data_IF_948782255604
#
_entry.id   IF_948782255604
#
_cell.length_a   1.000
_cell.length_b   1.000
_cell.length_c   1.000
_cell.angle_alpha   90.00
_cell.angle_beta   90.00
_cell.angle_gamma   90.00
#
_symmetry.space_group_name_H-M   'P 1'
#
loop_
_entity.id
_entity.type
_entity.pdbx_description
1 polymer ?
#
# COMPACT_ATOMS: atom_id res chain seq x y z
N UNK A 1 -22.88 12.96 12.68
CA UNK A 1 -21.30 12.83 11.88
C UNK A 1 -20.94 13.15 10.53
N UNK A 2 -21.76 12.64 9.69
CA UNK A 2 -21.19 13.14 8.41
C UNK A 2 -21.40 14.72 8.83
N UNK A 3 -22.66 15.43 8.92
CA UNK A 3 -22.64 16.60 9.24
C UNK A 3 -21.78 17.14 9.33
N UNK A 4 -21.07 17.06 10.63
CA UNK A 4 -19.71 17.98 11.26
C UNK A 4 -18.25 17.77 10.14
N UNK A 5 -18.10 16.51 9.56
CA UNK A 5 -17.00 16.09 8.68
C UNK A 5 -17.28 17.05 7.12
N UNK A 6 -18.37 17.34 6.89
CA UNK A 6 -19.16 17.75 5.33
C UNK A 6 -19.07 19.21 5.89
N UNK A 7 -18.42 19.81 7.70
CA UNK A 7 -18.63 21.47 7.50
C UNK A 7 -19.79 22.01 7.50
N UNK A 8 -21.10 21.00 7.70
CA UNK A 8 -22.56 21.97 7.52
C UNK A 8 -23.54 22.03 8.41
N UNK A 9 -22.59 21.94 9.61
CA UNK A 9 -23.19 22.10 11.28
C UNK A 9 -23.37 23.66 11.43
N UNK A 10 -23.78 23.93 12.04
CA UNK A 10 -24.16 25.09 12.69
C UNK A 10 -23.13 25.69 14.03
N UNK A 11 -22.76 26.90 13.90
CA UNK A 11 -21.57 26.72 14.81
C UNK A 11 -21.94 26.58 16.64
N UNK A 12 -23.41 26.06 16.91
CA UNK A 12 -23.83 25.73 18.43
C UNK A 12 -23.35 24.52 18.21
N UNK A 13 -23.86 23.60 16.90
CA UNK A 13 -23.77 21.68 17.12
C UNK A 13 -22.59 22.01 16.58
N UNK A 14 -21.72 22.43 16.10
CA UNK A 14 -20.12 22.05 16.06
C UNK A 14 -19.60 22.71 17.25
N UNK A 15 -20.14 23.33 18.14
CA UNK A 15 -19.45 23.67 19.61
C UNK A 15 -19.50 22.01 20.34
N UNK A 16 -20.70 21.56 20.32
CA UNK A 16 -21.14 20.79 20.97
C UNK A 16 -20.89 19.19 20.64
N UNK A 17 -20.39 19.23 19.57
CA UNK A 17 -19.34 17.62 18.43
C UNK A 17 -18.17 18.25 19.40
N UNK A 18 -17.30 19.36 19.07
CA UNK A 18 -16.32 19.16 19.62
C UNK A 18 -15.82 18.93 20.82
N UNK A 19 -16.71 18.93 21.91
CA UNK A 19 -16.91 19.12 23.36
C UNK A 19 -17.10 17.90 23.62
N UNK A 20 -17.87 16.90 22.74
CA UNK A 20 -18.22 15.64 22.71
C UNK A 20 -16.80 14.90 22.65
N UNK A 21 -16.60 15.34 21.62
CA UNK A 21 -15.04 14.51 20.96
C UNK A 21 -13.71 14.92 21.82
N UNK A 22 -13.98 15.81 23.14
CA UNK A 22 -13.25 16.01 24.01
C UNK A 22 -13.16 14.84 24.89
N UNK A 23 -14.70 14.43 25.35
CA UNK A 23 -15.04 13.97 26.72
C UNK A 23 -14.87 12.16 26.02
N UNK A 24 -15.48 11.71 24.79
CA UNK A 24 -15.39 10.84 23.99
C UNK A 24 -14.12 9.96 23.58
N UNK A 25 -13.54 9.04 24.33
CA UNK A 25 -12.07 8.65 23.29
C UNK A 25 -12.62 7.74 21.91
N UNK A 26 -13.63 7.16 22.15
CA UNK A 26 -14.14 5.94 20.67
C UNK A 26 -14.77 7.35 19.60
N UNK A 27 -15.66 8.35 20.15
CA UNK A 27 -15.76 9.15 19.17
C UNK A 27 -14.77 10.06 18.59
N UNK A 28 -13.73 10.03 19.12
CA UNK A 28 -12.82 10.44 19.07
C UNK A 28 -11.58 10.03 17.91
N UNK A 29 -11.34 8.73 18.31
CA UNK A 29 -10.88 7.84 17.27
C UNK A 29 -11.28 7.84 15.60
N UNK A 30 -12.63 7.56 15.61
CA UNK A 30 -13.40 7.60 14.27
C UNK A 30 -13.45 8.54 13.77
N UNK A 31 -12.91 10.11 14.29
CA UNK A 31 -12.99 11.38 13.67
C UNK A 31 -11.96 11.58 13.18
N UNK A 32 -10.52 10.78 13.84
CA UNK A 32 -9.22 11.06 13.04
C UNK A 32 -9.28 10.13 11.89
N UNK A 33 -9.69 8.67 11.90
CA UNK A 33 -9.60 8.21 10.79
C UNK A 33 -10.39 8.40 10.07
N UNK A 34 -11.38 9.10 9.46
CA UNK A 34 -12.00 10.10 8.58
C UNK A 34 -11.76 11.24 8.38
N UNK A 35 -10.89 11.96 9.44
CA UNK A 35 -10.11 13.07 8.62
C UNK A 35 -8.69 12.55 7.79
N UNK A 36 -7.97 11.28 8.42
CA UNK A 36 -6.80 10.43 7.55
C UNK A 36 -7.60 10.24 5.94
N UNK A 37 -8.77 9.87 6.28
CA UNK A 37 -9.39 9.26 4.57
C UNK A 37 -9.35 10.39 3.72
N UNK A 38 -9.87 11.46 4.04
CA UNK A 38 -10.14 12.85 2.98
C UNK A 38 -8.87 13.41 3.13
N UNK A 39 -7.60 13.02 3.38
CA UNK A 39 -6.49 14.09 2.92
C UNK A 39 -5.98 12.86 1.37
N UNK A 40 -6.53 11.55 1.57
CA UNK A 40 -5.76 10.56 0.70
C UNK A 40 -6.77 10.40 -0.40
N UNK A 41 -8.34 10.97 -0.14
CA UNK A 41 -9.23 10.95 -1.27
C UNK A 41 -8.48 12.61 -2.20
N UNK A 42 -8.72 13.63 -1.35
CA UNK A 42 -7.50 14.93 -1.72
C UNK A 42 -6.54 14.38 -2.85
N UNK A 43 -5.55 13.73 -2.18
CA UNK A 43 -4.17 13.66 -2.75
C UNK A 43 -4.73 12.78 -4.30
N UNK A 44 -5.97 11.15 -4.17
CA UNK A 44 -6.27 10.99 -5.65
C UNK A 44 -6.58 11.79 -6.87
N UNK A 45 -7.56 12.47 -5.80
CA UNK A 45 -7.98 13.89 -6.95
C UNK A 45 -7.09 14.58 -7.51
N UNK A 46 -5.87 15.15 -6.55
CA UNK A 46 -4.65 15.96 -7.07
C UNK A 46 -4.26 15.33 -8.30
N UNK A 47 -3.82 14.01 -7.35
CA UNK A 47 -2.78 12.77 -9.09
C UNK A 47 -3.49 12.87 -10.33
N UNK A 48 -4.78 12.63 -9.99
CA UNK A 48 -5.20 12.02 -11.43
C UNK A 48 -5.60 13.46 -12.65
N UNK A 49 -5.58 14.69 -11.73
CA UNK A 49 -6.22 15.80 -12.44
C UNK A 49 -4.62 16.37 -13.15
N UNK A 50 -3.62 16.29 -12.59
CA UNK A 50 -2.33 16.54 -13.61
C UNK A 50 -2.04 17.97 -12.62
N UNK A 51 -1.31 18.35 -11.63
CA UNK A 51 -1.00 19.34 -11.13
C UNK A 51 -0.84 20.24 -12.22
N UNK A 52 -1.52 21.43 -12.43
CA UNK A 52 -1.13 22.51 -13.37
C UNK A 52 0.02 23.50 -12.42
N UNK A 53 1.22 23.54 -13.29
CA UNK A 53 2.77 24.27 -12.55
C UNK A 53 2.15 25.42 -12.22
N UNK A 54 1.34 26.17 -10.66
CA UNK A 54 1.59 27.17 -10.17
C UNK A 54 2.58 27.97 -10.39
N UNK A 55 2.27 29.40 -11.12
CA UNK A 55 3.61 30.00 -11.42
C UNK A 55 4.00 30.49 -9.97
N UNK A 56 5.41 29.88 -9.86
CA UNK A 56 6.20 30.77 -8.86
C UNK A 56 5.70 31.82 -7.65
N UNK A 57 5.28 31.47 -6.43
CA UNK A 57 4.67 32.88 -5.95
C UNK A 57 5.85 33.48 -5.60
N UNK A 58 5.49 35.09 -6.31
CA UNK A 58 6.44 36.33 -6.02
C UNK A 58 6.62 36.48 -4.52
N UNK A 59 8.38 36.51 -4.46
CA UNK A 59 8.78 36.82 -3.42
C UNK A 59 8.26 37.38 -2.36
N UNK A 60 7.49 36.88 -1.14
CA UNK A 60 7.05 37.46 -0.10
C UNK A 60 7.79 38.25 0.71
N UNK A 61 7.20 39.86 0.60
CA UNK A 61 7.85 40.97 1.21
C UNK A 61 7.84 40.50 3.16
N UNK A 62 9.34 40.54 3.41
CA UNK A 62 9.41 40.68 5.28
C UNK A 62 8.42 41.53 5.89
N UNK A 63 7.72 40.53 6.57
CA UNK A 63 6.30 41.24 7.85
C UNK A 63 7.78 40.92 8.75
N UNK A 64 7.72 42.25 8.99
CA UNK A 64 8.50 42.53 10.69
C UNK A 64 7.52 42.34 11.92
N UNK A 65 7.86 41.28 11.83
CA UNK A 65 7.05 40.23 13.71
C UNK A 65 7.28 41.15 14.65
N UNK A 66 6.53 41.88 14.78
CA UNK A 66 7.28 43.19 16.52
C UNK A 66 6.78 41.92 16.99
N UNK A 67 8.07 41.62 18.39
CA UNK A 67 8.47 40.92 19.27
C UNK A 67 7.51 41.37 20.56
N UNK A 68 6.42 40.42 20.75
CA UNK A 68 6.01 41.23 22.36
C UNK A 68 5.31 39.70 22.72
N UNK A 69 5.90 38.44 23.38
CA UNK A 69 5.45 37.01 24.52
C UNK A 69 6.87 36.64 25.02
N UNK A 70 8.00 37.70 25.98
CA UNK A 70 8.68 36.76 26.20
C UNK A 70 7.96 36.40 27.70
N UNK A 71 8.19 35.21 28.01
CA UNK A 71 7.95 34.61 29.46
C UNK A 71 7.38 33.31 29.39
N UNK A 72 7.43 32.38 28.11
CA UNK A 72 7.01 31.02 28.49
C UNK A 72 8.02 29.86 27.85
N UNK A 73 9.00 29.97 27.55
CA UNK A 73 9.86 29.80 26.47
C UNK A 73 10.72 28.31 27.17
N UNK A 74 11.37 27.98 28.08
CA UNK A 74 12.40 26.97 27.78
C UNK A 74 11.49 25.51 28.40
N UNK A 75 10.10 25.46 28.30
CA UNK A 75 9.34 24.05 28.72
C UNK A 75 9.34 23.05 27.63
N UNK A 76 9.07 24.14 26.07
CA UNK A 76 8.49 22.83 25.16
C UNK A 76 10.00 22.15 24.43
N UNK A 77 11.24 23.07 24.72
CA UNK A 77 12.22 22.55 24.00
C UNK A 77 13.03 21.13 24.47
N UNK A 78 12.94 21.06 25.73
CA UNK A 78 13.14 19.59 26.15
C UNK A 78 12.18 18.29 25.62
N UNK A 79 11.32 19.01 25.66
CA UNK A 79 10.30 17.49 25.33
C UNK A 79 10.50 16.62 23.99
N UNK A 80 10.74 17.95 22.75
CA UNK A 80 10.60 17.69 21.79
C UNK A 80 12.48 16.59 21.39
N UNK A 81 13.32 17.08 22.26
CA UNK A 81 15.01 16.36 22.63
C UNK A 81 14.72 15.24 23.26
N UNK A 82 13.90 14.69 23.65
CA UNK A 82 13.84 13.17 24.30
C UNK A 82 12.98 12.42 23.29
N UNK A 83 12.36 12.65 22.87
CA UNK A 83 11.43 11.29 21.04
C UNK A 83 12.69 11.32 20.54
N UNK A 84 13.34 12.36 19.94
CA UNK A 84 14.61 12.29 18.92
C UNK A 84 15.34 11.73 19.23
N UNK A 85 15.79 11.01 20.71
CA UNK A 85 16.86 10.58 21.59
C UNK A 85 16.83 8.97 21.58
N UNK A 86 15.31 8.58 21.39
CA UNK A 86 14.73 7.30 21.68
C UNK A 86 13.87 6.82 20.28
N UNK A 87 13.98 7.73 19.65
CA UNK A 87 12.71 7.24 18.43
C UNK A 87 14.03 6.99 17.69
N UNK A 88 15.07 7.52 17.19
CA UNK A 88 15.93 7.22 15.97
C UNK A 88 16.35 6.10 16.06
N UNK A 89 17.36 5.67 17.37
CA UNK A 89 18.41 4.66 17.39
C UNK A 89 17.02 3.67 17.42
N UNK A 90 15.82 3.52 17.85
CA UNK A 90 15.01 2.20 17.80
C UNK A 90 14.23 2.11 15.87
N UNK A 91 14.45 3.08 14.88
CA UNK A 91 14.76 2.97 13.62
C UNK A 91 15.88 2.23 13.05
N UNK A 92 17.00 2.47 12.98
CA UNK A 92 18.35 1.98 13.31
C UNK A 92 18.65 0.43 13.57
N UNK A 93 17.94 0.33 14.91
CA UNK A 93 18.21 -1.10 14.88
C UNK A 93 17.26 -1.81 14.59
N UNK A 94 16.25 -1.54 13.87
CA UNK A 94 14.77 -2.30 13.44
C UNK A 94 15.93 -3.28 12.14
N UNK A 95 16.12 -4.27 11.87
CA UNK A 95 16.89 -4.72 10.96
C UNK A 95 16.18 -4.79 9.43
N UNK A 96 16.40 -4.05 8.30
CA UNK A 96 15.87 -4.38 7.39
C UNK A 96 15.23 -5.10 6.95
N UNK A 97 14.23 -5.25 6.86
CA UNK A 97 13.14 -6.14 5.67
C UNK A 97 14.15 -7.08 5.00
N UNK A 98 14.13 -8.23 4.89
CA UNK A 98 14.53 -8.62 3.63
C UNK A 98 13.50 -9.15 2.72
N UNK A 99 13.28 -8.97 1.26
CA UNK A 99 12.60 -8.49 0.08
C UNK A 99 11.71 -10.26 0.63
N UNK A 100 12.20 -11.12 1.18
CA UNK A 100 11.97 -12.65 1.49
C UNK A 100 10.87 -13.01 2.83
N UNK A 101 10.92 -11.80 3.96
CA UNK A 101 10.39 -11.84 5.11
C UNK A 101 9.17 -11.08 4.46
N UNK A 102 9.28 -9.69 3.32
CA UNK A 102 8.13 -9.14 2.87
C UNK A 102 7.14 -10.17 2.55
N UNK A 103 7.51 -11.05 1.68
CA UNK A 103 6.57 -12.03 0.77
C UNK A 103 6.51 -13.09 1.98
N UNK A 104 6.69 -13.47 2.90
CA UNK A 104 6.05 -14.54 3.89
C UNK A 104 5.46 -13.60 4.37
N UNK A 105 5.25 -12.51 4.98
CA UNK A 105 4.13 -11.50 5.66
C UNK A 105 3.14 -11.66 4.42
N UNK A 106 3.26 -11.28 3.21
CA UNK A 106 1.91 -11.92 2.13
C UNK A 106 1.24 -13.05 2.53
N UNK A 107 2.24 -14.04 2.11
CA UNK A 107 1.81 -15.25 2.09
C UNK A 107 0.70 -16.16 3.63
N UNK A 108 0.97 -15.34 4.91
CA UNK A 108 0.66 -15.33 5.71
C UNK A 108 -0.31 -14.57 5.57
N UNK A 109 -0.58 -13.03 5.22
CA UNK A 109 -1.61 -12.35 5.42
C UNK A 109 -2.68 -13.25 4.12
N UNK A 110 -2.41 -13.87 3.46
CA UNK A 110 -3.27 -14.55 2.29
C UNK A 110 -3.64 -16.09 2.85
N UNK A 111 -3.55 -16.54 3.67
CA UNK A 111 -3.69 -17.53 4.51
C UNK A 111 -5.37 -18.32 4.29
N UNK A 112 -4.90 -19.21 3.66
CA UNK A 112 -6.19 -20.36 3.63
C UNK A 112 -7.50 -19.48 2.88
N UNK A 113 -7.16 -18.64 1.96
CA UNK A 113 -8.18 -17.96 0.85
C UNK A 113 -7.36 -17.63 -0.75
N UNK A 114 -7.83 -18.48 -1.42
CA UNK A 114 -7.64 -18.41 -2.96
C UNK A 114 -8.00 -17.42 -3.58
N UNK A 115 -7.12 -15.85 -3.30
CA UNK A 115 -7.45 -14.70 -4.27
C UNK A 115 -7.60 -14.68 -5.50
N UNK A 116 -6.34 -15.65 -6.39
CA UNK A 116 -6.57 -15.34 -7.59
C UNK A 116 -6.55 -17.40 -7.83
N UNK A 117 -7.44 -17.31 -9.44
CA UNK A 117 -7.25 -18.74 -9.99
C UNK A 117 -6.02 -19.45 -10.40
N UNK A 118 -5.12 -18.30 -11.18
CA UNK A 118 -3.54 -18.76 -11.21
C UNK A 118 -2.64 -18.84 -10.35
N UNK A 119 -1.78 -20.11 -10.28
CA UNK A 119 -0.56 -20.21 -8.73
C UNK A 119 0.12 -18.92 -9.10
N UNK A 120 0.64 -18.31 -7.73
CA UNK A 120 1.71 -17.59 -7.89
C UNK A 120 2.89 -18.64 -6.58
N UNK A 121 4.11 -17.70 -7.53
CA UNK A 121 5.05 -18.76 -6.63
C UNK A 121 5.45 -17.57 -5.09
N UNK A 122 6.33 -18.82 -4.35
CA UNK A 122 6.31 -18.01 -3.22
C UNK A 122 6.10 -18.59 -1.82
N UNK A 123 5.43 -19.69 -2.16
CA UNK A 123 4.74 -20.60 -0.76
C UNK A 123 3.39 -20.43 -0.84
N UNK A 124 2.58 -19.59 -1.65
CA UNK A 124 0.81 -19.53 -1.39
C UNK A 124 0.44 -20.79 -1.50
N UNK A 125 0.04 -20.91 -0.60
CA UNK A 125 -0.97 -22.57 -0.42
C UNK A 125 -2.39 -22.24 -1.28
N UNK A 126 -2.31 -23.40 -2.15
CA UNK A 126 -3.89 -23.40 -2.89
C UNK A 126 -5.28 -23.52 -2.08
N UNK A 127 -5.71 -23.13 -2.20
CA UNK A 127 -7.41 -22.76 -0.99
C UNK A 127 -8.44 -22.96 -1.98
N UNK A 128 -9.61 -23.50 -1.56
CA UNK A 128 -10.38 -23.36 -2.25
C UNK A 128 -10.91 -22.04 -2.40
N UNK A 129 -12.29 -21.23 -3.33
CA UNK A 129 -12.38 -20.50 -3.56
C UNK A 129 -13.61 -19.78 -1.97
N UNK A 130 -13.39 -19.17 -1.80
CA UNK A 130 -14.12 -18.65 -0.36
C UNK A 130 -15.57 -18.14 -0.67
N UNK A 131 -16.56 -18.86 0.23
CA UNK A 131 -17.97 -18.73 -0.09
C UNK A 131 -18.09 -17.55 0.02
N UNK A 132 -18.76 -17.03 -0.63
CA UNK A 132 -19.53 -15.63 -1.14
C UNK A 132 -20.29 -14.43 -0.15
N UNK A 133 -20.29 -15.25 1.17
CA UNK A 133 -21.21 -14.90 2.36
C UNK A 133 -20.82 -14.03 3.36
N UNK A 134 -19.34 -14.57 3.52
CA UNK A 134 -18.63 -13.74 4.75
C UNK A 134 -17.99 -12.38 4.62
N UNK A 135 -19.04 -11.39 4.24
CA UNK A 135 -17.99 -10.14 3.97
C UNK A 135 -17.30 -9.54 4.66
N UNK A 136 -17.57 -9.47 6.24
CA UNK A 136 -16.79 -8.80 7.36
C UNK A 136 -15.29 -10.01 7.72
N UNK A 137 -15.34 -10.79 7.18
CA UNK A 137 -14.10 -11.99 7.45
C UNK A 137 -12.75 -11.38 6.07
N UNK A 138 -13.77 -10.90 5.11
CA UNK A 138 -12.95 -10.76 3.43
C UNK A 138 -12.69 -9.47 3.92
N UNK A 139 -12.94 -8.28 4.64
CA UNK A 139 -12.52 -6.79 4.97
C UNK A 139 -11.52 -7.31 6.14
N UNK A 140 -11.15 -7.97 6.82
CA UNK A 140 -10.15 -7.95 7.65
C UNK A 140 -9.18 -8.63 7.23
N UNK A 141 -9.00 -9.49 6.25
CA UNK A 141 -8.37 -10.06 5.65
C UNK A 141 -7.81 -9.25 4.47
N UNK A 142 -8.38 -8.57 3.24
CA UNK A 142 -8.12 -7.38 3.05
C UNK A 142 -7.16 -6.36 3.52
N UNK A 143 -6.93 -5.88 4.60
CA UNK A 143 -6.51 -4.95 5.41
C UNK A 143 -4.91 -5.62 5.94
N UNK A 144 -5.53 -7.18 6.55
CA UNK A 144 -3.86 -7.90 6.34
C UNK A 144 -3.05 -7.62 4.80
N UNK A 145 -3.85 -7.96 4.03
CA UNK A 145 -2.73 -7.90 2.59
C UNK A 145 -2.42 -6.55 2.27
N UNK A 146 -3.27 -5.38 2.58
CA UNK A 146 -2.84 -4.21 2.09
C UNK A 146 -1.83 -3.96 2.67
N UNK A 147 -1.73 -3.66 4.25
CA UNK A 147 -0.72 -3.68 5.21
C UNK A 147 0.52 -4.34 4.76
N UNK A 148 0.77 -5.46 4.15
CA UNK A 148 1.57 -6.46 3.75
C UNK A 148 2.09 -6.39 2.24
N UNK A 149 1.60 -5.61 1.32
CA UNK A 149 1.88 -5.49 -0.01
C UNK A 149 2.51 -3.93 0.67
N UNK A 150 1.99 -2.77 1.25
CA UNK A 150 2.49 -1.81 1.63
C UNK A 150 4.14 -1.94 2.08
N UNK A 151 4.51 -2.93 3.37
CA UNK A 151 5.93 -3.61 3.30
C UNK A 151 6.31 -3.83 2.44
N UNK A 152 6.28 -4.43 1.62
CA UNK A 152 7.24 -4.99 0.61
C UNK A 152 7.34 -4.06 -0.38
N UNK A 153 6.58 -2.76 -1.06
CA UNK A 153 7.18 -1.48 -1.80
C UNK A 153 7.81 -0.54 -0.90
N UNK A 154 7.61 -0.82 0.25
CA UNK A 154 9.10 -0.01 1.05
C UNK A 154 10.14 -0.74 1.17
N UNK A 155 10.27 -1.90 1.08
CA UNK A 155 11.19 -2.79 0.63
C UNK A 155 11.88 -2.84 -0.26
N UNK A 156 10.67 -2.33 -1.21
CA UNK A 156 11.51 -2.43 -2.98
C UNK A 156 12.10 -0.74 -3.16
N UNK A 157 11.36 0.14 -2.73
CA UNK A 157 12.06 1.73 -2.21
C UNK A 157 13.37 1.76 -1.48
N UNK A 158 13.80 1.10 -0.61
CA UNK A 158 14.90 0.83 0.25
C UNK A 158 15.86 -0.33 -0.48
N UNK A 159 15.75 -1.06 -1.71
CA UNK A 159 16.48 -2.10 -2.12
C UNK A 159 15.87 -2.39 -3.83
N UNK A 160 15.96 -1.58 -4.82
CA UNK A 160 15.61 -1.56 -6.16
C UNK A 160 16.44 -3.17 -6.70
N UNK A 161 16.11 -4.10 -6.08
CA UNK A 161 16.07 -5.39 -6.99
C UNK A 161 15.18 -6.32 -8.14
N UNK A 162 15.62 -7.01 -8.79
CA UNK A 162 14.63 -7.72 -9.70
C UNK A 162 13.68 -8.36 -8.69
N UNK A 163 14.35 -8.88 -7.47
CA UNK A 163 13.26 -9.91 -6.49
C UNK A 163 12.66 -9.37 -5.78
N UNK A 164 12.93 -7.69 -5.40
CA UNK A 164 12.10 -6.70 -4.74
C UNK A 164 10.75 -6.10 -5.65
N UNK A 165 11.12 -6.05 -7.34
CA UNK A 165 10.51 -5.84 -8.10
C UNK A 165 8.86 -6.92 -8.54
N UNK A 166 9.95 -8.34 -8.50
CA UNK A 166 8.86 -9.41 -8.58
C UNK A 166 7.57 -9.14 -7.14
N UNK A 167 8.51 -9.04 -6.27
CA UNK A 167 7.57 -9.27 -4.88
C UNK A 167 6.20 -8.01 -4.93
N UNK A 168 6.62 -6.81 -5.42
CA UNK A 168 5.89 -5.78 -6.02
C UNK A 168 4.86 -6.07 -6.71
N UNK A 169 5.05 -6.82 -7.72
CA UNK A 169 4.30 -7.61 -8.98
C UNK A 169 3.74 -8.41 -8.57
N UNK A 170 4.00 -9.62 -7.61
CA UNK A 170 3.23 -10.18 -6.82
C UNK A 170 2.16 -9.44 -5.79
N UNK A 171 2.45 -8.42 -4.88
CA UNK A 171 1.60 -7.67 -4.15
C UNK A 171 0.61 -6.97 -4.79
N UNK A 172 0.50 -6.41 -6.12
CA UNK A 172 -0.39 -5.72 -7.14
C UNK A 172 -1.37 -6.83 -7.84
N UNK A 173 -0.61 -8.18 -8.21
CA UNK A 173 -1.32 -9.46 -8.38
C UNK A 173 -2.00 -9.31 -7.62
N UNK A 174 -2.14 -10.07 -6.09
CA UNK A 174 -2.68 -10.16 -5.04
C UNK A 174 -3.73 -9.32 -4.04
N UNK A 175 -3.47 -7.92 -4.87
CA UNK A 175 -4.82 -7.19 -4.44
C UNK A 175 -5.70 -6.73 -5.87
N UNK A 176 -5.38 -7.42 -6.48
CA UNK A 176 -6.08 -6.97 -8.06
C UNK A 176 -5.76 -5.89 -8.54
N UNK A 177 -4.79 -5.30 -8.36
CA UNK A 177 -4.09 -4.16 -9.35
C UNK A 177 -3.65 -4.69 -11.00
N UNK A 178 -4.54 -6.08 -11.76
CA UNK A 178 -3.81 -6.58 -12.83
C UNK A 178 -3.10 -5.70 -13.71
N UNK A 179 -2.87 -4.56 -14.05
CA UNK A 179 -2.41 -3.61 -15.00
C UNK A 179 -0.90 -3.81 -14.66
N UNK A 180 -0.92 -2.76 -12.99
CA UNK A 180 0.13 -2.96 -12.69
C UNK A 180 1.33 -3.66 -12.51
N UNK A 181 0.63 -4.96 -11.59
CA UNK A 181 1.34 -6.23 -12.03
C UNK A 181 2.09 -6.75 -12.94
N UNK A 182 1.23 -6.59 -13.94
CA UNK A 182 1.39 -7.19 -15.27
C UNK A 182 2.58 -6.05 -15.59
N UNK A 183 2.52 -5.11 -15.73
CA UNK A 183 3.86 -4.06 -16.16
C UNK A 183 4.54 -4.58 -15.59
N UNK A 184 4.84 -4.32 -13.54
CA UNK A 184 6.04 -4.73 -12.66
C UNK A 184 6.78 -5.84 -12.93
N UNK A 185 5.81 -6.98 -13.32
CA UNK A 185 6.57 -7.88 -13.23
C UNK A 185 7.01 -8.15 -14.84
N UNK A 186 6.89 -8.02 -15.69
CA UNK A 186 7.51 -7.72 -17.43
C UNK A 186 8.90 -6.81 -16.85
N UNK A 187 9.09 -5.76 -16.51
CA UNK A 187 10.01 -5.26 -15.99
C UNK A 187 11.05 -5.85 -15.10
N UNK A 188 10.32 -6.83 -14.27
CA UNK A 188 11.28 -7.81 -13.14
C UNK A 188 11.42 -8.76 -13.76
N UNK A 189 10.86 -9.41 -15.08
CA UNK A 189 11.14 -10.54 -15.78
C UNK A 189 12.19 -10.02 -17.19
N UNK A 190 12.26 -9.08 -17.64
CA UNK A 190 13.36 -8.12 -18.26
C UNK A 190 14.36 -8.29 -17.53
N UNK A 191 14.74 -7.69 -16.32
CA UNK A 191 15.82 -7.30 -15.66
C UNK A 191 16.27 -9.24 -15.25
N UNK A 192 15.42 -10.47 -15.09
CA UNK A 192 16.31 -11.29 -14.92
C UNK A 192 15.48 -12.68 -15.79
N UNK A 193 16.23 -12.59 -17.10
CA UNK A 193 15.43 -13.26 -17.96
C UNK A 193 15.56 -14.67 -18.10
N UNK A 194 16.54 -15.01 -16.69
CA UNK A 194 16.46 -16.57 -16.15
C UNK A 194 15.66 -16.91 -14.89
N UNK A 195 14.78 -16.47 -14.75
CA UNK A 195 14.54 -17.18 -13.26
C UNK A 195 12.96 -17.07 -13.43
N UNK A 196 13.19 -18.25 -13.42
CA UNK A 196 11.49 -19.22 -13.68
C UNK A 196 10.77 -18.76 -12.50
N UNK A 197 10.82 -18.32 -11.23
CA UNK A 197 9.38 -18.07 -10.30
C UNK A 197 9.17 -16.30 -11.27
N UNK A 198 10.15 -15.63 -11.48
CA UNK A 198 9.29 -14.09 -12.45
C UNK A 198 8.26 -14.56 -13.71
N UNK A 199 9.04 -15.74 -14.02
CA UNK A 199 8.39 -15.93 -15.27
C UNK A 199 6.67 -16.60 -15.58
N UNK A 200 6.82 -17.54 -14.64
CA UNK A 200 5.55 -18.24 -13.76
C UNK A 200 4.48 -17.09 -12.86
N UNK A 201 5.14 -16.38 -12.24
CA UNK A 201 4.64 -14.92 -11.40
C UNK A 201 3.90 -14.08 -12.95
N UNK A 202 4.70 -14.05 -13.60
CA UNK A 202 4.10 -13.62 -15.03
C UNK A 202 2.93 -13.96 -15.88
N UNK A 203 3.22 -14.85 -15.97
CA UNK A 203 2.03 -15.76 -16.60
C UNK A 203 0.73 -15.80 -16.15
N UNK A 204 0.64 -15.62 -14.28
CA UNK A 204 -0.35 -15.75 -13.33
C UNK A 204 -0.90 -14.79 -14.11
N UNK A 205 -0.14 -13.18 -13.86
CA UNK A 205 -0.77 -12.19 -13.65
C UNK A 205 -1.48 -12.07 -15.41
N UNK A 206 -0.59 -12.23 -16.60
CA UNK A 206 -1.89 -12.38 -17.61
C UNK A 206 -2.49 -13.01 -17.73
N UNK A 207 -2.77 -14.21 -17.12
CA UNK A 207 -3.97 -15.39 -16.73
C UNK A 207 -5.11 -14.37 -16.11
N UNK A 208 -4.30 -14.04 -14.95
CA UNK A 208 -5.73 -13.07 -13.94
C UNK A 208 -6.48 -11.92 -15.10
N UNK A 209 -5.61 -11.38 -15.53
CA UNK A 209 -6.19 -10.13 -16.80
C UNK A 209 -6.82 -10.37 -18.01
N UNK A 210 -6.47 -11.47 -18.17
CA UNK A 210 -7.43 -12.19 -19.62
C UNK A 210 -8.99 -12.16 -19.22
N UNK A 211 -8.56 -13.28 -17.41
CA UNK A 211 -10.32 -13.60 -17.12
C UNK A 211 -11.13 -12.43 -16.27
N UNK A 212 -10.25 -11.82 -15.77
CA UNK A 212 -10.95 -10.40 -15.10
C UNK A 212 -11.49 -9.66 -15.82
N UNK A 213 -10.32 -8.93 -16.59
CA UNK A 213 -11.00 -7.52 -17.20
C UNK A 213 -11.60 -7.97 -18.71
N UNK A 214 -11.66 -9.08 -18.99
CA UNK A 214 -12.25 -9.87 -20.74
C UNK A 214 -11.00 -9.75 -21.42
N UNK A 215 -9.74 -9.68 -20.86
CA UNK A 215 -8.61 -9.23 -22.37
C UNK A 215 -8.03 -10.53 -23.04
N UNK A 216 -8.89 -11.14 -23.49
CA UNK A 216 -8.54 -12.88 -24.46
C UNK A 216 -6.97 -12.61 -25.01
N UNK A 217 -6.24 -11.13 -25.12
CA UNK A 217 -5.24 -10.94 -26.22
C UNK A 217 -3.71 -11.12 -25.21
N UNK A 218 -4.19 -11.27 -23.39
CA UNK A 218 -3.58 -11.54 -22.84
C UNK A 218 -2.62 -13.13 -22.87
N UNK A 219 -3.77 -14.09 -23.23
CA UNK A 219 -3.84 -15.25 -23.61
C UNK A 219 -2.35 -15.76 -23.90
N UNK A 220 -2.29 -15.75 -25.14
CA UNK A 220 -0.88 -15.99 -25.78
C UNK A 220 0.06 -15.50 -25.03
N UNK A 221 0.48 -14.26 -24.44
CA UNK A 221 1.13 -14.06 -23.28
C UNK A 221 1.21 -14.77 -22.31
N UNK A 222 0.05 -15.01 -21.90
CA UNK A 222 0.28 -16.31 -20.41
C UNK A 222 1.10 -17.46 -20.93
N UNK A 223 0.75 -17.84 -21.91
CA UNK A 223 1.27 -18.89 -22.58
C UNK A 223 2.26 -19.32 -22.53
N UNK A 224 3.41 -18.26 -23.36
CA UNK A 224 4.62 -17.51 -23.82
C UNK A 224 5.42 -17.49 -21.97
N UNK A 225 4.94 -17.00 -21.27
CA UNK A 225 5.42 -17.11 -20.26
C UNK A 225 5.52 -18.13 -19.27
N UNK A 226 4.49 -19.30 -19.24
CA UNK A 226 4.39 -20.86 -19.03
C UNK A 226 5.67 -21.43 -19.20
N UNK A 227 5.47 -21.42 -20.76
CA UNK A 227 6.54 -22.58 -21.17
C UNK A 227 7.99 -22.42 -21.23
N UNK A 228 8.21 -20.57 -20.94
CA UNK A 228 9.23 -20.09 -20.61
C UNK A 228 9.81 -20.73 -19.03
N UNK A 229 8.58 -20.52 -18.49
CA UNK A 229 9.23 -21.11 -16.83
C UNK A 229 9.15 -22.24 -16.96
N UNK A 230 8.54 -23.40 -17.48
CA UNK A 230 8.99 -24.66 -17.38
C UNK A 230 10.28 -24.81 -18.14
N UNK A 231 10.31 -24.35 -19.58
CA UNK A 231 11.65 -24.11 -19.62
C UNK A 231 13.43 -23.95 -18.89
N UNK A 232 12.97 -23.52 -18.11
CA UNK A 232 13.84 -23.11 -17.22
C UNK A 232 13.97 -23.72 -15.92
N UNK A 233 12.60 -24.18 -15.27
CA UNK A 233 12.68 -24.82 -14.59
C UNK A 233 11.43 -25.92 -14.48
N UNK A 234 11.77 -27.38 -14.94
CA UNK A 234 10.31 -28.49 -15.00
C UNK A 234 10.03 -28.86 -14.00
N UNK A 235 10.59 -28.72 -12.66
CA UNK A 235 9.95 -28.89 -11.96
C UNK A 235 9.11 -27.96 -11.02
N UNK A 236 8.82 -26.71 -11.52
CA UNK A 236 8.10 -25.74 -10.62
C UNK A 236 6.90 -25.99 -10.89
N UNK A 237 6.08 -26.46 -9.75
CA UNK A 237 4.78 -26.57 -9.97
C UNK A 237 3.68 -25.50 -10.08
N UNK A 238 3.96 -24.25 -9.86
CA UNK A 238 3.62 -23.35 -10.04
C UNK A 238 3.13 -22.79 -11.47
N UNK A 239 3.83 -23.37 -12.21
CA UNK A 239 4.11 -23.24 -13.91
C UNK A 239 2.92 -23.37 -14.95
#
# INVERSE_FOLDING_TARGET
MAAFIEGTLADFERTAVVAHLGDCPQCRAVSLTVAELRDVEVLDELWHQGLPLAPAPPAAARVHRWSRAKTRAPALAVAAATVAVFAIPLVYLMPPWSPQEAVAAMVDAAHGQRALDARVTGGFTYAPSPPSTDSQAQRTRGWKLIAAAGRVRESYEANDSGLSRRAVGVAALLLGDLDDAVSTLQIASAAAPRDAFGAADLAAAYYERAIRDSRADDLPAALSAVERAIALDASLTEA
#
